data_IF_894431996186
#
_entry.id   IF_894431996186
#
_cell.length_a   1.000
_cell.length_b   1.000
_cell.length_c   1.000
_cell.angle_alpha   90.00
_cell.angle_beta   90.00
_cell.angle_gamma   90.00
#
_symmetry.space_group_name_H-M   'P 1'
#
loop_
_entity.id
_entity.type
_entity.pdbx_description
1 polymer ?
#
# COMPACT_ATOMS: atom_id res chain seq x y z
N UNK A 1 1.15 -9.72 -3.77
CA UNK A 1 -0.13 -9.30 -3.04
C UNK A 1 -0.43 -7.81 -3.42
N UNK A 2 0.22 -6.93 -3.89
CA UNK A 2 -0.60 -5.87 -4.65
C UNK A 2 -1.52 -6.46 -6.09
N UNK A 3 -0.99 -7.37 -6.51
CA UNK A 3 -1.67 -8.06 -7.97
C UNK A 3 -2.78 -8.78 -7.03
N UNK A 4 -2.63 -9.54 -6.64
CA UNK A 4 -3.67 -10.20 -5.68
C UNK A 4 -5.53 -9.20 -5.17
N UNK A 5 -4.89 -8.52 -3.79
CA UNK A 5 -5.83 -7.33 -3.86
C UNK A 5 -6.71 -6.59 -4.75
N UNK A 6 -5.58 -6.03 -5.50
CA UNK A 6 -6.35 -4.93 -6.58
C UNK A 6 -6.83 -5.69 -7.43
N UNK A 7 -7.01 -7.00 -8.29
CA UNK A 7 -7.83 -7.92 -8.95
C UNK A 7 -8.97 -7.51 -8.88
N UNK A 8 -9.58 -7.62 -7.52
CA UNK A 8 -11.04 -7.45 -7.02
C UNK A 8 -11.75 -6.10 -7.89
N UNK A 9 -11.24 -5.35 -8.45
CA UNK A 9 -11.01 -4.25 -9.01
C UNK A 9 -10.55 -3.80 -10.86
N UNK A 10 -10.31 -4.84 -10.81
CA UNK A 10 -9.98 -5.35 -12.62
C UNK A 10 -11.08 -4.44 -13.15
N UNK A 11 -10.20 -3.73 -13.75
CA UNK A 11 -10.79 -2.80 -15.34
C UNK A 11 -11.41 -1.32 -15.02
N UNK A 12 -11.06 -0.83 -13.61
CA UNK A 12 -11.42 -0.10 -13.00
C UNK A 12 -10.04 0.98 -12.96
N UNK A 13 -10.69 2.41 -12.70
CA UNK A 13 -9.50 3.45 -12.60
C UNK A 13 -8.37 2.83 -11.33
N UNK A 14 -7.21 2.82 -11.88
CA UNK A 14 -5.89 2.73 -10.56
C UNK A 14 -4.97 4.39 -11.12
N UNK A 15 -4.49 4.04 -10.07
CA UNK A 15 -3.51 5.59 -9.48
C UNK A 15 -2.37 4.76 -8.97
N UNK A 16 -1.17 5.40 -9.88
CA UNK A 16 0.30 5.23 -8.85
C UNK A 16 0.61 6.15 -8.72
N UNK A 17 1.46 6.65 -7.33
CA UNK A 17 1.96 7.92 -6.91
C UNK A 17 3.28 7.38 -6.29
N UNK A 18 4.36 8.07 -7.46
CA UNK A 18 5.80 7.24 -7.07
C UNK A 18 6.05 6.30 -8.20
N UNK A 19 6.40 6.62 -9.44
CA UNK A 19 6.84 5.45 -10.02
C UNK A 19 7.90 4.82 -9.85
N UNK A 20 8.96 5.66 -9.89
CA UNK A 20 10.37 5.14 -10.04
C UNK A 20 10.56 4.57 -11.12
N UNK A 21 10.79 2.78 -11.25
CA UNK A 21 11.28 2.22 -12.13
C UNK A 21 9.80 1.45 -13.03
N UNK A 22 8.57 2.13 -12.95
CA UNK A 22 7.70 1.38 -13.28
C UNK A 22 7.05 -0.02 -13.18
N UNK A 23 7.93 -0.55 -11.99
CA UNK A 23 7.39 -2.30 -12.11
C UNK A 23 5.79 -2.34 -11.20
N UNK A 24 5.44 -1.41 -10.36
CA UNK A 24 4.47 -1.47 -10.19
C UNK A 24 3.75 -0.97 -10.65
N UNK A 25 3.68 -0.33 -11.18
CA UNK A 25 3.03 0.57 -12.23
C UNK A 25 2.76 -0.42 -13.57
N UNK A 26 3.48 -1.05 -14.26
CA UNK A 26 3.23 -2.36 -14.81
C UNK A 26 2.21 -3.57 -15.05
N UNK A 27 2.24 -3.77 -13.08
CA UNK A 27 1.55 -4.84 -12.74
C UNK A 27 0.09 -4.13 -12.58
N UNK A 28 -0.24 -2.77 -12.41
CA UNK A 28 -1.59 -2.79 -12.28
C UNK A 28 -1.71 -2.07 -13.48
N UNK A 29 -0.78 -2.01 -14.65
CA UNK A 29 -1.33 -1.99 -15.81
C UNK A 29 -2.09 -3.23 -16.59
N UNK A 30 -1.47 -4.27 -16.36
CA UNK A 30 -2.30 -5.53 -16.41
C UNK A 30 -3.85 -5.94 -16.07
N UNK A 31 -3.84 -5.17 -14.93
CA UNK A 31 -5.19 -5.23 -14.54
C UNK A 31 -6.53 -4.13 -15.06
N UNK A 32 -5.80 -2.85 -15.54
CA UNK A 32 -6.82 -1.63 -15.86
C UNK A 32 -5.87 -1.13 -16.99
N UNK A 33 -6.77 -0.90 -18.11
CA UNK A 33 -6.43 -0.13 -19.62
C UNK A 33 -6.63 1.78 -18.78
N UNK A 34 -7.10 2.05 -17.24
CA UNK A 34 -7.01 2.80 -17.01
C UNK A 34 -5.97 3.75 -15.88
N UNK A 35 -4.80 3.18 -16.32
CA UNK A 35 -3.98 4.12 -15.42
C UNK A 35 -3.57 4.79 -15.35
N UNK A 36 -3.30 5.92 -14.48
CA UNK A 36 -3.15 7.07 -14.19
C UNK A 36 -1.43 6.82 -13.24
N UNK A 37 -0.26 7.46 -13.74
CA UNK A 37 0.65 7.35 -12.87
C UNK A 37 1.17 8.96 -12.55
N UNK A 38 1.47 9.38 -11.50
CA UNK A 38 2.58 10.58 -10.89
C UNK A 38 3.88 10.49 -10.07
N UNK A 39 4.94 10.85 -10.92
CA UNK A 39 5.93 11.03 -10.83
C UNK A 39 6.91 12.54 -10.97
N UNK A 40 7.67 13.22 -10.10
CA UNK A 40 8.09 14.36 -10.42
C UNK A 40 9.50 14.21 -11.44
N UNK A 41 9.80 12.77 -11.60
CA UNK A 41 10.94 12.23 -12.23
C UNK A 41 12.59 13.01 -12.29
N UNK A 42 12.60 13.71 -10.55
CA UNK A 42 13.84 14.37 -10.35
C UNK A 42 15.09 13.11 -9.36
N UNK A 43 14.80 11.71 -9.79
CA UNK A 43 15.57 10.89 -9.78
C UNK A 43 16.01 10.51 -10.85
N UNK A 44 17.24 9.63 -10.57
CA UNK A 44 17.88 8.77 -11.41
C UNK A 44 16.87 7.97 -12.57
N UNK A 45 15.62 7.91 -12.47
CA UNK A 45 14.77 7.27 -13.75
C UNK A 45 14.38 8.17 -14.43
N UNK A 46 14.51 8.46 -16.47
CA UNK A 46 14.05 8.65 -16.90
C UNK A 46 13.05 8.48 -17.08
N UNK A 47 12.13 9.38 -17.77
CA UNK A 47 10.45 9.61 -17.70
C UNK A 47 10.17 8.78 -19.05
N UNK A 48 11.20 9.17 -19.71
CA UNK A 48 11.20 8.58 -21.56
C UNK A 48 11.34 7.00 -21.39
N UNK A 49 12.19 6.48 -20.45
CA UNK A 49 12.18 4.65 -20.40
C UNK A 49 11.21 4.06 -19.57
N UNK A 50 10.32 4.82 -19.19
CA UNK A 50 9.45 4.34 -18.14
C UNK A 50 8.25 4.34 -19.35
N UNK A 51 7.78 5.40 -19.86
CA UNK A 51 6.60 5.54 -21.04
C UNK A 51 6.97 4.32 -22.10
N UNK A 52 8.58 4.12 -22.90
CA UNK A 52 8.49 2.90 -23.31
C UNK A 52 8.29 1.31 -23.24
N UNK A 53 7.55 1.54 -21.78
CA UNK A 53 7.03 0.16 -21.67
C UNK A 53 5.69 0.03 -20.89
N UNK A 54 5.35 1.06 -20.50
CA UNK A 54 4.03 1.41 -19.59
C UNK A 54 3.16 2.14 -20.16
N UNK A 55 2.09 1.64 -20.67
CA UNK A 55 0.69 1.79 -21.15
C UNK A 55 0.11 2.60 -19.91
N UNK A 56 -0.03 3.97 -19.29
CA UNK A 56 -0.56 4.70 -18.51
C UNK A 56 -0.63 6.31 -18.98
N UNK A 57 -1.25 6.97 -18.21
CA UNK A 57 -1.48 8.33 -18.32
C UNK A 57 -0.67 9.20 -17.60
N UNK A 58 0.48 9.69 -17.45
CA UNK A 58 1.64 10.81 -17.35
C UNK A 58 1.62 11.59 -16.71
N UNK A 59 1.67 11.85 -15.18
CA UNK A 59 1.24 13.22 -14.63
C UNK A 59 2.95 13.52 -13.83
N UNK A 60 3.45 14.54 -14.90
CA UNK A 60 4.58 15.22 -14.39
C UNK A 60 4.33 16.04 -13.49
N UNK A 61 4.47 15.63 -11.83
CA UNK A 61 4.43 16.47 -11.09
C UNK A 61 4.65 16.17 -9.47
N UNK A 62 5.04 16.53 -8.31
CA UNK A 62 5.10 15.81 -7.40
C UNK A 62 3.80 15.75 -7.05
N UNK A 63 4.03 14.79 -5.95
CA UNK A 63 2.74 14.27 -5.53
C UNK A 63 1.59 14.81 -4.31
N UNK A 64 2.27 15.99 -4.34
CA UNK A 64 1.49 16.94 -3.12
C UNK A 64 0.95 18.30 -3.91
N UNK A 65 1.60 18.61 -5.28
CA UNK A 65 0.71 19.17 -6.33
C UNK A 65 0.28 18.99 -7.41
N UNK A 66 0.26 17.21 -7.44
CA UNK A 66 -0.54 17.13 -8.70
C UNK A 66 -2.15 17.42 -8.57
N UNK A 67 -2.35 17.90 -9.66
CA UNK A 67 -4.15 17.98 -9.92
C UNK A 67 -4.48 16.64 -10.10
N UNK A 68 -5.78 15.93 -9.48
CA UNK A 68 -6.63 14.89 -10.01
C UNK A 68 -7.93 15.04 -10.11
N UNK A 69 -8.28 14.70 -10.91
CA UNK A 69 -10.19 15.32 -11.43
C UNK A 69 -10.86 14.11 -11.81
N UNK A 70 -10.56 12.90 -11.30
CA UNK A 70 -11.16 11.02 -10.98
C UNK A 70 -11.01 10.99 -9.56
N UNK A 71 -11.88 9.67 -9.54
CA UNK A 71 -11.64 8.65 -8.86
C UNK A 71 -11.03 7.58 -9.18
N UNK A 72 -10.43 6.78 -8.28
CA UNK A 72 -10.18 5.45 -8.36
C UNK A 72 -10.41 4.23 -7.35
N UNK A 73 -10.27 3.19 -8.23
CA UNK A 73 -10.64 1.78 -7.56
C UNK A 73 -9.37 1.72 -6.69
N UNK A 74 -8.34 1.77 -6.71
CA UNK A 74 -7.04 1.41 -6.27
C UNK A 74 -5.98 2.73 -6.50
N UNK A 75 -5.27 2.80 -5.38
CA UNK A 75 -4.07 3.85 -5.29
C UNK A 75 -2.85 3.33 -4.83
N UNK A 76 -1.98 2.80 -5.59
CA UNK A 76 -0.69 3.01 -4.82
C UNK A 76 0.17 4.12 -4.45
N UNK A 77 0.82 4.14 -3.25
CA UNK A 77 1.66 5.32 -2.72
C UNK A 77 2.97 4.74 -2.46
N UNK A 78 3.59 5.39 -2.99
CA UNK A 78 5.27 5.17 -2.93
C UNK A 78 6.15 6.49 -3.57
N UNK A 79 5.65 7.32 -2.73
CA UNK A 79 6.24 8.86 -3.15
C UNK A 79 7.34 9.35 -2.09
N UNK A 80 6.38 9.79 -1.61
CA UNK A 80 7.12 10.48 0.08
C UNK A 80 7.54 9.69 0.88
N UNK A 81 8.58 9.59 1.68
CA UNK A 81 8.83 8.80 2.61
C UNK A 81 9.18 9.41 3.82
N UNK A 82 9.06 10.82 4.06
CA UNK A 82 9.13 11.26 5.26
C UNK A 82 7.60 11.40 5.30
N UNK A 83 7.62 11.64 7.22
CA UNK A 83 6.35 11.56 7.89
C UNK A 83 5.35 12.21 7.21
N UNK A 84 5.71 13.71 7.00
CA UNK A 84 4.43 14.89 6.31
C UNK A 84 4.07 14.38 4.91
N UNK A 85 5.27 13.85 4.32
CA UNK A 85 4.62 13.66 2.84
C UNK A 85 4.05 12.83 2.58
N UNK A 86 4.06 11.52 3.56
CA UNK A 86 3.19 10.03 3.30
C UNK A 86 2.12 10.57 3.64
N UNK A 87 1.65 11.14 5.21
CA UNK A 87 0.86 11.87 5.41
C UNK A 87 -0.19 12.59 4.41
N UNK A 88 0.45 13.99 3.66
CA UNK A 88 -0.04 15.10 3.29
C UNK A 88 -0.52 13.81 1.79
N UNK A 89 0.33 12.75 1.27
CA UNK A 89 -0.59 12.13 0.56
C UNK A 89 -1.78 11.09 0.97
N UNK A 90 -1.17 10.57 1.84
CA UNK A 90 -2.74 9.78 2.52
C UNK A 90 -4.09 10.19 2.39
N UNK A 91 -3.84 11.92 3.39
CA UNK A 91 -4.90 12.89 3.34
C UNK A 91 -5.67 13.74 2.30
N UNK A 92 -4.69 13.53 0.76
CA UNK A 92 -4.88 13.74 -0.36
C UNK A 92 -5.30 12.84 -0.62
N UNK A 93 -4.99 11.99 -1.51
CA UNK A 93 -5.40 10.47 -2.22
C UNK A 93 -6.55 9.79 -1.71
N UNK A 94 -6.84 9.81 -0.06
CA UNK A 94 -8.05 9.22 0.12
C UNK A 94 -9.20 9.67 -0.32
N UNK A 95 -9.04 11.01 -0.57
CA UNK A 95 -10.59 11.77 -0.95
C UNK A 95 -11.01 10.82 -2.74
N UNK A 96 -9.90 10.25 -3.03
CA UNK A 96 -10.01 10.08 -4.52
C UNK A 96 -9.88 8.68 -4.83
N UNK A 97 -10.01 8.01 -3.58
CA UNK A 97 -10.24 6.29 -3.08
C UNK A 97 -11.13 5.89 -2.75
N UNK A 98 -12.06 4.88 -3.63
CA UNK A 98 -13.79 4.24 -3.09
C UNK A 98 -13.46 3.20 -2.78
N UNK A 99 -11.86 2.20 -2.94
CA UNK A 99 -11.62 0.97 -2.94
C UNK A 99 -10.34 0.86 -1.95
N UNK A 100 -9.35 0.59 -2.43
CA UNK A 100 -8.33 -0.07 -2.12
C UNK A 100 -6.91 1.27 -2.13
N UNK A 101 -6.35 1.12 -0.75
CA UNK A 101 -5.01 2.39 -1.04
C UNK A 101 -4.11 1.13 -0.52
N UNK A 102 -2.73 0.90 -1.30
CA UNK A 102 -1.52 0.28 -0.56
C UNK A 102 -0.89 1.36 -0.38
N UNK A 103 -0.39 1.17 0.63
CA UNK A 103 1.45 2.69 0.42
C UNK A 103 2.23 1.19 1.50
N UNK A 104 3.43 1.77 0.30
CA UNK A 104 4.71 1.03 0.44
C UNK A 104 5.40 0.95 1.48
N UNK A 105 6.61 0.42 1.71
CA UNK A 105 7.55 0.83 2.83
C UNK A 105 6.83 1.00 4.27
N UNK A 106 6.02 0.06 4.46
CA UNK A 106 4.83 0.23 6.07
C UNK A 106 5.83 -1.07 6.70
N UNK A 107 5.84 -0.65 7.91
CA UNK A 107 6.89 -1.49 9.12
C UNK A 107 8.24 -1.62 8.58
N UNK A 108 9.09 -1.07 7.48
CA UNK A 108 10.22 -0.60 7.08
C UNK A 108 11.44 -0.24 7.92
N UNK A 109 12.12 -0.67 8.44
CA UNK A 109 13.46 0.21 9.29
C UNK A 109 13.80 0.80 8.47
N UNK A 110 14.46 1.20 7.86
CA UNK A 110 14.61 2.50 6.96
C UNK A 110 13.74 3.77 6.51
N UNK A 111 12.80 3.37 6.79
CA UNK A 111 11.40 4.01 6.33
C UNK A 111 10.25 4.55 7.71
N UNK A 112 10.62 4.31 8.74
CA UNK A 112 9.89 4.59 10.27
C UNK A 112 9.00 5.78 10.12
N UNK A 113 8.89 6.75 8.98
CA UNK A 113 8.12 7.42 9.12
C UNK A 113 7.29 7.12 8.16
N UNK A 114 7.05 6.64 7.45
CA UNK A 114 6.00 6.24 6.71
C UNK A 114 5.16 5.43 7.80
N UNK A 115 5.73 4.58 8.56
CA UNK A 115 4.87 3.59 9.51
C UNK A 115 4.00 4.85 10.60
N UNK A 116 4.40 5.88 11.23
CA UNK A 116 4.52 6.72 11.69
C UNK A 116 2.80 7.81 10.93
N UNK A 117 3.23 7.77 10.11
CA UNK A 117 2.13 8.91 8.91
C UNK A 117 0.89 7.50 8.93
N UNK A 118 1.04 6.78 8.33
CA UNK A 118 0.09 5.58 8.24
C UNK A 118 -0.79 5.29 9.60
N UNK A 119 -0.11 4.94 10.94
CA UNK A 119 -0.97 5.12 12.00
C UNK A 119 -1.21 6.02 12.39
N UNK A 120 -0.84 7.29 12.06
CA UNK A 120 -1.62 8.30 12.52
C UNK A 120 -2.53 8.43 11.54
N UNK A 121 -2.59 8.18 10.03
CA UNK A 121 -3.63 8.49 9.25
C UNK A 121 -5.46 7.62 9.34
N UNK A 122 -4.34 6.53 10.26
CA UNK A 122 -5.56 5.55 10.76
C UNK A 122 -6.45 5.66 11.63
N UNK A 123 -5.51 6.18 12.96
CA UNK A 123 -6.04 6.42 13.87
C UNK A 123 -7.54 7.86 13.71
N UNK A 124 -7.20 8.48 12.90
CA UNK A 124 -8.06 10.22 12.79
C UNK A 124 -8.92 9.94 11.84
N UNK A 125 -9.15 8.57 10.84
CA UNK A 125 -9.54 8.22 9.97
C UNK A 125 -11.09 7.33 10.01
N UNK A 126 -11.84 7.17 8.63
CA UNK A 126 -12.37 5.79 8.97
C UNK A 126 -12.11 4.61 7.96
N UNK A 127 -10.65 5.11 7.49
CA UNK A 127 -9.65 3.94 7.01
C UNK A 127 -9.27 2.72 7.66
N UNK A 128 -9.32 1.64 7.55
CA UNK A 128 -8.51 0.50 8.34
C UNK A 128 -7.63 0.02 7.39
N UNK A 129 -6.72 -1.17 8.53
CA UNK A 129 -5.39 -1.57 8.12
C UNK A 129 -6.72 -2.74 7.37
N UNK A 130 -6.61 -3.55 6.23
CA UNK A 130 -6.96 -4.53 6.26
C UNK A 130 -6.16 -6.14 6.07
N UNK A 131 -4.76 -5.45 5.59
CA UNK A 131 -3.48 -6.48 5.01
C UNK A 131 -2.57 -5.65 5.26
N UNK A 132 -1.35 -6.38 6.06
CA UNK A 132 -0.16 -6.17 6.62
C UNK A 132 0.67 -7.25 5.93
N UNK A 133 1.57 -6.87 4.92
CA UNK A 133 2.97 -7.57 4.41
C UNK A 133 3.88 -7.40 3.28
N UNK A 134 4.41 -7.92 3.37
CA UNK A 134 5.77 -7.59 2.29
C UNK A 134 6.29 -6.37 2.53
N UNK A 135 6.09 -5.60 3.36
CA UNK A 135 6.20 -3.95 3.43
C UNK A 135 5.17 -2.65 3.13
N UNK A 136 4.39 -3.95 2.91
CA UNK A 136 2.93 -2.99 2.20
C UNK A 136 1.68 -3.25 3.48
N UNK A 137 1.33 -1.82 3.39
CA UNK A 137 -0.13 -2.13 4.14
C UNK A 137 -0.96 -1.56 2.75
N UNK A 138 -2.43 -2.36 3.29
CA UNK A 138 -3.62 -1.96 2.46
C UNK A 138 -4.29 -1.51 3.45
N UNK A 139 -5.22 -0.58 2.77
CA UNK A 139 -6.48 0.06 3.79
C UNK A 139 -7.09 0.18 2.84
N UNK A 140 -8.84 0.03 3.32
CA UNK A 140 -9.72 0.17 2.63
C UNK A 140 -11.25 0.37 3.78
N UNK A 141 -12.50 0.31 3.67
CA UNK A 141 -13.49 0.55 4.72
C UNK A 141 -14.18 -0.72 5.34
N UNK A 142 -13.47 -1.69 4.36
CA UNK A 142 -14.04 -3.22 4.44
C UNK A 142 -13.00 -4.14 4.05
N UNK A 143 -13.19 -5.49 4.47
CA UNK A 143 -11.88 -6.37 3.63
C UNK A 143 -12.89 -6.71 2.35
N UNK A 144 -11.88 -6.82 1.42
CA UNK A 144 -12.39 -7.42 0.29
C UNK A 144 -12.06 -8.40 -0.08
N UNK A 145 -12.69 -9.33 -0.93
CA UNK A 145 -12.83 -10.75 -1.36
C UNK A 145 -11.96 -11.38 -1.50
N UNK A 146 -10.86 -10.63 -2.21
CA UNK A 146 -9.44 -11.03 -2.28
C UNK A 146 -8.59 -11.69 -0.63
N UNK A 147 -8.53 -9.99 0.01
CA UNK A 147 -8.30 -10.30 1.35
C UNK A 147 -8.94 -11.14 2.36
N UNK A 148 -9.95 -11.77 1.82
CA UNK A 148 -10.52 -12.77 3.14
C UNK A 148 -10.22 -14.31 1.80
N UNK A 149 -9.85 -14.23 1.32
CA UNK A 149 -9.31 -15.84 0.48
C UNK A 149 -7.70 -15.71 1.00
N UNK A 150 -7.05 -14.53 0.79
CA UNK A 150 -5.27 -14.73 1.03
C UNK A 150 -5.81 -15.29 3.11
N UNK A 151 -6.28 -14.70 3.82
CA UNK A 151 -6.50 -14.82 5.36
C UNK A 151 -7.01 -16.69 5.30
N UNK A 152 -7.45 -17.25 3.93
CA UNK A 152 -7.75 -18.96 4.37
C UNK A 152 -6.55 -19.42 3.91
N UNK A 153 -5.90 -18.57 2.57
CA UNK A 153 -5.29 -19.67 2.19
C UNK A 153 -3.51 -19.63 2.77
N UNK A 154 -3.57 -18.37 3.48
CA UNK A 154 -1.96 -18.37 3.95
C UNK A 154 -2.16 -17.96 5.34
N UNK A 155 -0.62 -18.61 5.97
CA UNK A 155 -0.12 -18.34 7.30
C UNK A 155 -0.87 -16.71 7.83
N UNK A 156 -1.98 -16.45 8.39
CA UNK A 156 -1.99 -15.24 8.84
C UNK A 156 -1.81 -14.87 10.54
N UNK A 157 -1.65 -14.00 11.09
CA UNK A 157 -1.55 -13.72 12.24
C UNK A 157 -2.94 -12.57 12.26
N UNK A 158 -3.65 -12.84 13.30
CA UNK A 158 -4.97 -11.86 13.08
C UNK A 158 -4.73 -10.72 14.76
N UNK A 159 -4.48 -9.36 14.57
CA UNK A 159 -4.10 -8.40 15.60
C UNK A 159 -5.28 -7.58 15.47
N UNK A 160 -6.13 -7.38 16.57
CA UNK A 160 -6.94 -6.08 16.56
C UNK A 160 -7.78 -5.88 15.02
N UNK A 161 -8.27 -7.02 14.54
CA UNK A 161 -8.89 -7.15 13.11
C UNK A 161 -7.99 -7.26 12.11
N UNK A 162 -6.50 -6.75 11.95
CA UNK A 162 -5.92 -6.67 11.27
C UNK A 162 -5.28 -7.83 10.96
N UNK A 163 -5.37 -8.40 9.37
CA UNK A 163 -4.35 -9.54 8.91
C UNK A 163 -2.73 -9.28 8.73
N UNK A 164 -2.01 -9.57 9.16
CA UNK A 164 -0.47 -9.91 9.43
C UNK A 164 -0.42 -11.27 8.29
N UNK A 165 0.03 -11.15 6.99
CA UNK A 165 0.78 -12.19 6.56
C UNK A 165 2.09 -12.68 6.98
N UNK A 166 2.15 -13.62 7.15
CA UNK A 166 3.69 -14.50 7.73
C UNK A 166 4.14 -14.89 6.33
N UNK A 167 5.49 -14.17 5.97
CA UNK A 167 6.18 -14.83 4.91
C UNK A 167 7.19 -15.67 5.70
N UNK A 168 7.41 -17.04 5.96
CA UNK A 168 8.32 -17.62 6.45
C UNK A 168 8.89 -16.89 8.01
N UNK A 169 9.46 -16.80 8.38
CA UNK A 169 9.94 -16.86 9.40
C UNK A 169 9.75 -14.92 9.89
N UNK A 170 8.08 -14.72 11.58
CA UNK A 170 8.30 -13.86 12.08
C UNK A 170 8.99 -12.75 11.72
N UNK A 171 9.14 -11.88 11.29
CA UNK A 171 9.65 -10.12 11.41
C UNK A 171 10.08 -10.13 12.65
N UNK A 172 11.53 -10.52 12.96
CA UNK A 172 11.86 -10.71 14.79
C UNK A 172 12.93 -9.23 14.61
N UNK A 173 12.28 -8.15 13.39
CA UNK A 173 13.10 -7.11 14.19
C UNK A 173 12.29 -6.52 14.91
N UNK A 174 13.25 -5.30 15.67
CA UNK A 174 13.16 -4.56 16.54
C UNK A 174 11.28 -4.06 16.53
N UNK A 175 11.13 -3.53 15.39
CA UNK A 175 10.69 -2.33 14.77
C UNK A 175 8.87 -3.56 15.15
N UNK A 176 9.09 -4.48 14.53
CA UNK A 176 7.65 -5.31 14.36
C UNK A 176 7.23 -5.72 15.96
N UNK A 177 8.30 -5.87 17.06
CA UNK A 177 8.58 -6.11 18.47
C UNK A 177 8.12 -4.69 19.46
N UNK A 178 8.67 -3.67 18.54
CA UNK A 178 7.91 -2.68 19.18
C UNK A 178 6.44 -2.10 18.89
N UNK A 179 5.86 -2.02 17.46
CA UNK A 179 5.20 -2.30 17.19
C UNK A 179 3.85 -2.81 17.99
N UNK A 180 4.45 -4.10 18.45
CA UNK A 180 3.71 -5.16 18.77
C UNK A 180 3.83 -5.20 20.88
N UNK A 181 4.68 -4.15 21.27
CA UNK A 181 4.33 -4.00 22.19
C UNK A 181 3.75 -2.69 22.83
N UNK A 182 3.40 -2.14 22.00
CA UNK A 182 2.70 -0.26 22.00
C UNK A 182 1.10 -0.52 22.08
N UNK A 183 0.57 -1.38 21.95
CA UNK A 183 -0.93 -2.20 21.41
C UNK A 183 -0.64 -3.91 22.90
N UNK A 184 -0.42 -3.06 24.17
CA UNK A 184 -1.05 -3.86 25.55
C UNK A 184 -1.94 -4.65 25.03
N UNK A 185 -2.84 -4.84 24.68
CA UNK A 185 -4.36 -5.63 24.22
C UNK A 185 -4.40 -6.66 23.37
N UNK A 186 -3.21 -6.66 23.01
CA UNK A 186 -3.31 -7.33 21.05
C UNK A 186 -3.14 -9.09 21.96
N UNK A 187 -4.42 -9.95 21.46
CA UNK A 187 -4.22 -10.84 21.43
C UNK A 187 -3.65 -11.89 20.31
N UNK A 188 -2.57 -12.67 20.80
CA UNK A 188 -1.76 -12.97 19.43
C UNK A 188 -2.55 -14.77 19.36
N UNK A 189 -3.39 -14.65 18.01
CA UNK A 189 -3.33 -15.76 17.93
C UNK A 189 -2.43 -16.67 16.58
N UNK A 190 -1.48 -16.98 16.68
CA UNK A 190 -0.51 -17.66 15.92
C UNK A 190 -1.23 -19.36 15.28
N UNK A 191 -1.99 -19.27 14.23
CA UNK A 191 -1.78 -20.54 14.02
C UNK A 191 -0.61 -20.60 13.45
N UNK A 192 0.05 -21.29 13.78
CA UNK A 192 1.39 -21.74 14.05
C UNK A 192 1.32 -23.43 12.80
N UNK A 193 1.35 -23.44 11.06
CA UNK A 193 1.51 -24.13 10.82
C UNK A 193 3.01 -24.12 10.50
N UNK A 194 3.53 -24.61 11.22
CA UNK A 194 5.38 -24.58 11.13
C UNK A 194 5.20 -24.88 9.29
N UNK A 195 5.85 -24.46 8.47
CA UNK A 195 6.83 -24.76 7.64
C UNK A 195 7.25 -26.31 7.83
N UNK A 196 7.40 -26.87 7.89
CA UNK A 196 8.43 -28.78 7.30
C UNK A 196 8.53 -28.43 6.26
#
# INVERSE_FOLDING_TARGET
LLHQIFSDYRGEPMLEVGVGRGGTALTMAYMTPILDVIDSWDQTWKKDDVEKILPANFIDSKSSQAEIDKDYACIHLDANKSYSGTLCDLIKYSSYCNGVICVDDYLQSMWPEVTRAVDEFVSKSSWKRILIGNHQVFLSHSRTPAVKQIAREFPVAMVDEEIFLSYGKLPTDKLFQKFMSVNNNMLYTWHNKAYT
#
